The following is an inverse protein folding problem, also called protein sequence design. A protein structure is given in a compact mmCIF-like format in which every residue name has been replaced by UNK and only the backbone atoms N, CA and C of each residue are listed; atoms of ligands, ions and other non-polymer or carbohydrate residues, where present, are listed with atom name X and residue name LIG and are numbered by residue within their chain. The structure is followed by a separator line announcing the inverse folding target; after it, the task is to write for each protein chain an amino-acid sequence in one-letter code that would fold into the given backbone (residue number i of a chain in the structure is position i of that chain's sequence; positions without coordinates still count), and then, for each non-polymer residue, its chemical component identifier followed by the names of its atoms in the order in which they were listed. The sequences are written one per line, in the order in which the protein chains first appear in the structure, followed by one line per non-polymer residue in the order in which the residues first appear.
data_IF_796386736881
#
_entry.id   IF_796386736881
#
_cell.length_a   1.000
_cell.length_b   1.000
_cell.length_c   1.000
_cell.angle_alpha   90.00
_cell.angle_beta   90.00
_cell.angle_gamma   90.00
#
_symmetry.space_group_name_H-M   'P 1'
#
loop_
_entity.id
_entity.type
_entity.pdbx_description
1 polymer ?
#
# COMPACT_ATOMS: atom_id res chain seq x y z
N UNK A 1 -9.60 -6.98 31.94
CA UNK A 1 -7.86 -7.45 32.03
C UNK A 1 -7.79 -8.13 30.62
N UNK A 2 -8.25 -9.45 30.17
CA UNK A 2 -8.35 -9.98 29.70
C UNK A 2 -8.30 -9.72 28.09
N UNK A 3 -9.48 -8.65 28.07
CA UNK A 3 -9.42 -7.49 26.75
C UNK A 3 -8.27 -7.00 26.20
N UNK A 4 -7.22 -6.31 27.49
CA UNK A 4 -6.44 -5.31 26.86
C UNK A 4 -4.71 -6.12 26.98
N UNK A 5 -5.33 -7.55 27.16
CA UNK A 5 -3.60 -8.47 26.90
C UNK A 5 -3.97 -9.21 25.53
N UNK A 6 -5.14 -9.63 24.92
CA UNK A 6 -5.50 -9.64 23.85
C UNK A 6 -5.27 -8.45 22.73
N UNK A 7 -5.16 -7.34 23.13
CA UNK A 7 -4.43 -6.25 22.28
C UNK A 7 -3.22 -6.20 22.05
N UNK A 8 -2.39 -6.49 22.48
CA UNK A 8 -0.96 -6.24 22.50
C UNK A 8 -0.17 -7.33 22.68
N UNK A 9 -0.55 -8.87 22.37
CA UNK A 9 0.60 -9.81 21.94
C UNK A 9 -0.41 -10.71 20.89
N UNK A 10 0.24 -11.07 19.85
CA UNK A 10 0.46 -12.03 18.46
C UNK A 10 -0.02 -13.47 19.17
N UNK A 11 0.29 -13.43 20.13
CA UNK A 11 -0.17 -15.07 20.82
C UNK A 11 -0.84 -15.22 22.14
N UNK A 12 -2.08 -15.35 22.27
CA UNK A 12 -2.09 -14.64 23.85
C UNK A 12 -3.50 -15.90 24.30
N UNK A 13 -3.31 -17.07 23.55
CA UNK A 13 -3.93 -18.02 24.20
C UNK A 13 -3.58 -18.83 25.68
N UNK A 14 -2.92 -18.92 25.72
CA UNK A 14 -1.88 -19.53 27.33
C UNK A 14 -3.21 -18.18 27.98
N UNK A 15 -2.52 -17.09 27.80
CA UNK A 15 -2.77 -15.96 28.62
C UNK A 15 -4.16 -15.72 29.06
N UNK A 16 -5.35 -16.08 27.82
CA UNK A 16 -6.75 -15.95 28.11
C UNK A 16 -7.11 -17.08 28.53
N UNK A 17 -6.86 -18.89 28.28
CA UNK A 17 -6.71 -19.51 29.10
C UNK A 17 -6.43 -19.28 31.26
N UNK A 18 -5.71 -18.65 31.30
CA UNK A 18 -5.15 -19.03 32.50
C UNK A 18 -6.18 -17.81 33.39
N UNK A 19 -6.90 -16.67 32.72
CA UNK A 19 -7.39 -15.29 33.28
C UNK A 19 -9.00 -15.67 32.67
N UNK A 20 -9.15 -16.22 32.12
CA UNK A 20 -10.90 -16.69 31.67
C UNK A 20 -11.39 -17.19 32.65
N UNK A 21 -11.03 -18.11 33.79
CA UNK A 21 -11.22 -18.37 35.15
C UNK A 21 -12.16 -17.72 36.05
N UNK A 22 -11.09 -16.28 36.08
CA UNK A 22 -10.83 -15.19 36.89
C UNK A 22 -11.57 -14.30 36.08
N UNK A 23 -11.96 -13.45 35.16
CA UNK A 23 -12.68 -12.76 34.76
C UNK A 23 -14.19 -12.75 34.59
N UNK A 24 -14.75 -11.63 35.35
CA UNK A 24 -16.50 -10.90 34.90
C UNK A 24 -16.60 -11.31 33.56
N UNK A 25 -17.84 -11.51 32.96
CA UNK A 25 -18.25 -11.60 31.41
C UNK A 25 -17.84 -10.10 30.68
N UNK A 26 -17.17 -10.11 29.88
CA UNK A 26 -17.29 -9.29 28.32
C UNK A 26 -18.43 -8.26 28.26
N UNK A 27 -18.77 -7.00 28.10
CA UNK A 27 -20.07 -6.50 27.31
C UNK A 27 -19.74 -6.67 25.88
N UNK A 28 -21.10 -7.09 25.34
CA UNK A 28 -20.69 -7.28 23.62
C UNK A 28 -20.13 -8.35 22.58
N UNK A 29 -19.72 -9.55 23.89
CA UNK A 29 -19.38 -10.44 23.19
C UNK A 29 -20.15 -11.94 23.24
N UNK A 30 -20.93 -12.33 22.54
CA UNK A 30 -22.21 -13.26 22.04
C UNK A 30 -21.25 -14.45 22.50
N UNK A 31 -20.04 -14.95 21.98
CA UNK A 31 -19.61 -16.19 21.88
C UNK A 31 -18.39 -16.35 23.41
N UNK A 32 -18.71 -16.92 24.40
CA UNK A 32 -17.94 -16.95 25.09
C UNK A 32 -17.13 -17.83 25.52
N UNK A 33 -16.78 -18.89 24.58
CA UNK A 33 -15.49 -19.65 24.73
C UNK A 33 -14.24 -18.97 24.19
N UNK A 34 -13.18 -19.79 24.88
CA UNK A 34 -11.83 -19.15 24.76
C UNK A 34 -11.59 -18.88 23.30
N UNK A 35 -12.21 -19.69 22.42
CA UNK A 35 -11.90 -19.46 20.83
C UNK A 35 -13.13 -17.96 19.96
N UNK A 36 -14.09 -17.89 21.43
CA UNK A 36 -14.88 -17.15 20.65
C UNK A 36 -14.36 -15.22 20.72
N UNK A 37 -13.66 -15.36 22.24
CA UNK A 37 -13.28 -14.45 22.74
C UNK A 37 -11.77 -14.06 21.47
N UNK A 38 -10.80 -14.96 22.04
CA UNK A 38 -9.88 -14.85 21.18
C UNK A 38 -10.37 -14.39 19.44
N UNK A 39 -11.21 -15.05 19.06
CA UNK A 39 -12.01 -14.43 17.93
C UNK A 39 -12.62 -13.08 17.52
N UNK A 40 -12.91 -12.51 18.65
CA UNK A 40 -13.92 -11.60 18.91
C UNK A 40 -12.74 -9.93 19.21
N UNK A 41 -11.52 -10.33 19.52
CA UNK A 41 -10.96 -9.76 19.58
C UNK A 41 -9.93 -9.30 18.36
N UNK A 42 -9.64 -10.40 17.90
CA UNK A 42 -8.93 -10.43 16.47
C UNK A 42 -10.06 -9.99 15.10
N UNK A 43 -11.59 -10.21 15.50
CA UNK A 43 -12.38 -9.14 15.00
C UNK A 43 -12.30 -7.86 15.29
N UNK A 44 -12.05 -7.30 16.27
CA UNK A 44 -11.93 -5.82 17.07
C UNK A 44 -10.76 -5.54 16.56
N UNK A 45 -9.32 -5.95 16.29
CA UNK A 45 -8.10 -5.73 15.66
C UNK A 45 -8.17 -5.65 14.04
N UNK A 46 -9.00 -6.84 13.87
CA UNK A 46 -9.36 -6.47 12.14
C UNK A 46 -10.45 -5.49 11.38
N UNK A 47 -10.70 -4.98 12.73
CA UNK A 47 -11.78 -3.51 12.08
C UNK A 47 -10.79 -2.80 11.33
N UNK A 48 -10.73 -2.70 9.87
CA UNK A 48 -9.69 -1.98 9.59
C UNK A 48 -9.83 -0.72 10.01
N UNK A 49 -8.61 -0.09 10.97
CA UNK A 49 -8.42 1.11 11.58
C UNK A 49 -9.32 1.82 10.23
N UNK A 50 -10.42 2.73 10.59
CA UNK A 50 -11.62 2.76 9.26
C UNK A 50 -10.45 4.07 8.05
N UNK A 51 -9.89 3.48 7.16
CA UNK A 51 -8.92 3.87 6.04
C UNK A 51 -10.32 3.63 4.96
N UNK A 52 -11.04 4.08 5.34
CA UNK A 52 -12.85 4.41 4.44
C UNK A 52 -12.21 5.38 3.62
N UNK A 53 -12.17 5.53 2.19
CA UNK A 53 -11.89 6.36 1.78
C UNK A 53 -10.50 6.10 1.00
N UNK A 54 -10.06 4.61 0.50
CA UNK A 54 -8.97 4.69 -0.28
C UNK A 54 -8.77 5.11 -1.37
N UNK A 55 -9.68 5.97 -2.20
CA UNK A 55 -9.64 6.18 -3.29
C UNK A 55 -8.76 7.45 -3.21
N UNK A 56 -8.72 8.30 -2.34
CA UNK A 56 -8.17 10.03 -2.03
C UNK A 56 -6.80 9.63 -1.45
N UNK A 57 -5.80 8.85 -1.48
CA UNK A 57 -4.49 9.42 -0.97
C UNK A 57 -3.64 9.65 -2.24
N UNK A 58 -4.17 9.57 -3.41
CA UNK A 58 -3.84 10.18 -4.46
C UNK A 58 -3.72 11.88 -4.36
N UNK A 59 -4.93 11.99 -4.12
CA UNK A 59 -4.91 13.87 -4.24
C UNK A 59 -3.99 14.27 -2.81
N UNK A 60 -4.62 13.67 -1.64
CA UNK A 60 -3.64 14.06 -0.33
C UNK A 60 -2.27 14.21 -1.16
N UNK A 61 -1.66 13.63 -1.71
CA UNK A 61 -0.45 13.18 -1.95
C UNK A 61 0.22 14.53 -3.45
N UNK A 62 -0.64 14.41 -3.99
CA UNK A 62 -0.13 15.33 -5.04
C UNK A 62 -0.35 16.96 -4.81
N UNK A 63 -0.95 17.09 -3.55
CA UNK A 63 -0.96 18.46 -3.35
C UNK A 63 0.24 19.14 -3.20
N UNK A 64 0.77 19.09 -3.51
CA UNK A 64 2.00 21.08 -3.79
C UNK A 64 3.28 21.29 -3.87
N UNK A 65 3.72 22.11 -4.38
CA UNK A 65 4.98 22.45 -5.16
C UNK A 65 5.85 23.36 -4.27
N UNK A 66 5.43 23.47 -2.91
CA UNK A 66 6.58 23.97 -2.06
C UNK A 66 7.13 23.46 -1.43
N UNK A 67 8.48 23.23 -0.60
CA UNK A 67 9.91 22.71 -0.27
C UNK A 67 9.47 22.26 1.32
N UNK A 68 8.71 23.60 1.99
CA UNK A 68 8.33 22.77 3.54
C UNK A 68 6.94 22.04 3.13
N UNK A 69 6.04 22.03 2.30
CA UNK A 69 5.17 21.18 2.12
C UNK A 69 5.57 19.35 1.64
N UNK A 70 6.83 19.25 0.84
CA UNK A 70 7.14 18.39 0.15
C UNK A 70 8.03 17.36 1.67
N UNK A 71 8.70 17.87 2.58
CA UNK A 71 9.20 17.61 3.51
C UNK A 71 8.03 17.12 4.41
N UNK A 72 6.69 18.05 4.81
CA UNK A 72 5.47 17.37 5.13
C UNK A 72 4.76 16.18 4.81
N UNK A 73 4.69 15.99 3.33
CA UNK A 73 4.12 15.61 2.18
C UNK A 73 5.21 13.59 2.61
N UNK A 74 6.55 13.95 2.43
CA UNK A 74 7.51 12.34 2.67
C UNK A 74 7.20 12.25 4.06
N UNK A 75 7.12 13.12 5.34
CA UNK A 75 6.81 12.34 6.50
C UNK A 75 5.77 12.22 6.58
N UNK A 76 4.50 11.93 6.38
CA UNK A 76 3.52 11.66 5.83
C UNK A 76 2.91 10.62 5.17
N UNK A 77 4.12 10.28 4.03
CA UNK A 77 4.20 9.56 3.19
C UNK A 77 5.02 8.06 3.79
N UNK A 78 5.65 8.53 5.13
CA UNK A 78 6.76 7.46 5.60
C UNK A 78 5.97 6.77 6.64
N UNK A 79 5.33 8.11 7.35
CA UNK A 79 3.87 7.63 8.67
C UNK A 79 3.27 5.96 7.93
N UNK A 80 3.20 6.56 6.49
CA UNK A 80 1.50 5.84 6.20
C UNK A 80 2.20 4.65 5.27
N UNK A 81 3.57 4.45 5.24
CA UNK A 81 4.41 3.53 4.69
C UNK A 81 4.48 1.81 6.08
N UNK A 82 5.15 2.82 7.22
CA UNK A 82 5.13 1.86 7.99
C UNK A 82 3.29 1.82 8.67
N UNK A 83 2.51 1.99 8.75
CA UNK A 83 1.21 1.89 9.37
C UNK A 83 0.72 0.79 8.41
N UNK A 84 1.07 0.79 7.05
CA UNK A 84 0.74 -0.31 6.18
C UNK A 84 1.13 -1.42 6.18
N UNK A 85 2.52 -1.41 6.51
CA UNK A 85 3.66 -2.43 6.11
C UNK A 85 3.15 -3.69 7.67
N UNK A 86 2.81 -3.06 9.01
CA UNK A 86 2.06 -3.68 9.67
C UNK A 86 0.63 -4.44 9.71
N UNK A 87 -0.10 -3.87 8.41
CA UNK A 87 -1.44 -4.17 8.08
C UNK A 87 -1.63 -5.59 7.02
N UNK A 88 0.00 -5.28 6.43
CA UNK A 88 0.10 -6.95 5.22
C UNK A 88 0.55 -7.81 5.72
N UNK A 89 1.48 -7.92 7.22
CA UNK A 89 1.52 -9.01 7.64
C UNK A 89 0.15 -9.15 8.47
N UNK A 90 -0.96 -8.66 8.12
CA UNK A 90 -2.17 -9.33 9.21
C UNK A 90 -3.14 -9.77 8.25
N UNK A 91 -2.65 -10.19 7.48
CA UNK A 91 -3.67 -11.02 5.76
C UNK A 91 -4.43 -9.39 5.19
N UNK A 92 -3.71 -8.51 5.07
CA UNK A 92 -4.13 -7.48 4.26
C UNK A 92 -3.93 -7.50 2.61
N UNK A 93 -4.48 -8.08 1.63
CA UNK A 93 -4.07 -8.06 0.74
C UNK A 93 -4.78 -8.20 -0.15
N UNK A 94 -5.06 -6.65 -0.26
CA UNK A 94 -6.13 -5.54 -1.04
C UNK A 94 -4.81 -4.89 -2.04
N UNK A 95 -5.64 -4.65 -3.03
CA UNK A 95 -4.08 -3.80 -4.38
C UNK A 95 -4.48 -2.32 -3.96
N UNK A 96 -5.45 -2.40 -3.25
CA UNK A 96 -5.22 -0.48 -3.22
C UNK A 96 -4.40 -0.50 -1.94
N UNK A 97 -3.98 -0.83 -1.47
CA UNK A 97 -3.22 -0.34 -0.15
C UNK A 97 -1.80 -0.53 -0.90
N UNK A 98 -1.52 -1.52 -2.02
CA UNK A 98 -0.39 -2.18 -2.26
C UNK A 98 -0.18 -0.71 -3.38
N UNK A 99 -0.78 -0.68 -3.57
CA UNK A 99 -1.22 1.00 -4.88
C UNK A 99 -0.55 1.95 -4.32
N UNK A 100 -0.98 2.08 -3.03
CA UNK A 100 -0.90 3.38 -2.19
C UNK A 100 0.35 3.58 -1.63
N UNK A 101 0.77 2.54 -1.33
CA UNK A 101 1.68 2.14 -0.37
C UNK A 101 3.16 2.31 -1.61
N UNK A 102 3.24 1.56 -2.80
CA UNK A 102 3.83 1.85 -4.25
C UNK A 102 3.84 3.71 -4.57
N UNK A 103 3.20 4.63 -3.75
CA UNK A 103 3.15 5.78 -4.50
C UNK A 103 3.84 6.79 -3.20
N UNK A 104 3.78 6.11 -1.82
CA UNK A 104 4.37 6.56 -0.87
C UNK A 104 6.04 6.13 -0.70
N UNK A 105 6.27 4.77 -1.59
CA UNK A 105 7.83 4.53 -1.81
C UNK A 105 7.94 5.46 -2.50
N UNK A 106 7.57 5.80 -4.31
CA UNK A 106 7.84 6.87 -5.17
C UNK A 106 8.27 8.31 -4.58
N UNK A 107 7.70 8.74 -3.44
CA UNK A 107 7.13 10.31 -2.82
C UNK A 107 9.06 10.28 -2.18
N UNK A 108 9.16 9.01 -1.27
CA UNK A 108 10.68 8.74 -0.34
C UNK A 108 11.34 8.54 -1.37
N UNK A 109 11.31 8.73 -2.83
CA UNK A 109 12.37 7.84 -3.55
C UNK A 109 13.14 6.07 -3.62
N UNK A 110 12.22 5.58 -3.26
CA UNK A 110 12.32 4.12 -2.90
C UNK A 110 11.74 3.52 -4.16
N UNK A 111 12.22 3.53 -5.33
CA UNK A 111 12.09 3.48 -6.27
C UNK A 111 11.79 1.77 -6.53
N UNK A 112 12.60 0.79 -5.65
CA UNK A 112 12.72 -0.83 -6.02
C UNK A 112 11.27 -0.74 -5.39
N UNK A 113 11.38 -0.75 -4.00
CA UNK A 113 10.43 -0.99 -3.11
C UNK A 113 8.77 -0.32 -3.51
N UNK A 114 8.53 0.38 -4.45
CA UNK A 114 7.46 1.03 -5.04
C UNK A 114 7.44 0.20 -6.16
N UNK A 115 8.19 -0.50 -7.32
CA UNK A 115 7.84 -1.22 -8.35
C UNK A 115 7.42 -2.79 -7.86
N UNK A 116 8.23 -3.21 -6.40
CA UNK A 116 7.62 -4.08 -5.74
C UNK A 116 6.08 -4.27 -5.52
N UNK A 117 5.45 -3.13 -4.65
CA UNK A 117 4.44 -3.20 -4.50
C UNK A 117 3.51 -2.82 -5.65
N UNK A 118 3.79 -2.42 -6.73
CA UNK A 118 3.16 -2.00 -8.02
C UNK A 118 3.36 -3.63 -8.48
N UNK A 119 3.96 -4.35 -8.49
CA UNK A 119 3.34 -5.93 -9.09
C UNK A 119 2.49 -6.21 -8.16
N UNK A 120 2.91 -6.31 -6.90
CA UNK A 120 1.59 -6.95 -6.29
C UNK A 120 -0.27 -6.30 -6.72
N UNK A 121 0.11 -4.86 -6.56
CA UNK A 121 -1.26 -4.15 -7.13
C UNK A 121 -1.22 -4.91 -8.54
N UNK A 122 -0.61 -5.15 -9.03
CA UNK A 122 -0.81 -5.67 -10.81
C UNK A 122 -1.50 -7.44 -10.34
N UNK A 123 -0.62 -7.92 -10.00
CA UNK A 123 -1.00 -9.52 -9.30
C UNK A 123 -2.83 -9.61 -9.09
N UNK A 124 -2.81 -8.59 -8.31
CA UNK A 124 -4.21 -8.71 -7.54
C UNK A 124 -5.24 -8.11 -8.53
N UNK A 125 -5.21 -6.95 -8.95
CA UNK A 125 -5.92 -6.45 -9.95
C UNK A 125 -5.05 -6.25 -11.11
N UNK A 126 -5.37 -7.28 -12.49
CA UNK A 126 -4.60 -7.06 -13.75
C UNK A 126 -5.26 -5.99 -14.84
N UNK A 127 -6.68 -5.57 -14.30
CA UNK A 127 -7.52 -4.93 -15.17
C UNK A 127 -7.24 -3.41 -14.38
N UNK A 128 -6.33 -3.25 -13.50
CA UNK A 128 -6.44 -1.74 -12.92
C UNK A 128 -5.20 -1.00 -13.36
N UNK A 129 -5.61 -0.29 -14.57
CA UNK A 129 -4.58 0.80 -15.04
C UNK A 129 -3.81 1.71 -14.06
N UNK A 130 -4.01 2.16 -12.72
CA UNK A 130 -3.73 2.38 -11.76
C UNK A 130 -2.61 2.04 -11.13
N UNK A 131 -2.63 0.25 -11.44
CA UNK A 131 -1.62 -0.19 -10.87
C UNK A 131 -0.40 -0.33 -12.20
N UNK A 132 -0.24 -0.68 -13.60
CA UNK A 132 0.37 -0.16 -13.94
C UNK A 132 1.10 1.06 -14.25
N UNK A 133 0.48 1.96 -14.54
CA UNK A 133 0.73 3.58 -14.30
C UNK A 133 2.03 3.43 -12.99
N UNK A 134 1.41 2.98 -11.56
CA UNK A 134 2.68 2.81 -10.56
C UNK A 134 4.15 2.24 -10.86
N UNK A 135 3.65 1.16 -11.35
CA UNK A 135 4.82 0.18 -12.27
C UNK A 135 5.82 1.05 -12.69
N UNK A 136 4.99 2.14 -13.99
CA UNK A 136 5.91 2.85 -14.75
C UNK A 136 6.71 3.59 -13.92
N UNK A 137 5.91 4.26 -13.27
CA UNK A 137 6.27 5.76 -11.97
C UNK A 137 7.55 5.43 -11.24
N UNK A 138 7.42 3.65 -11.29
CA UNK A 138 8.73 2.84 -10.49
C UNK A 138 9.57 2.90 -11.21
N UNK A 139 9.86 2.18 -12.53
CA UNK A 139 10.85 2.13 -13.58
C UNK A 139 11.20 3.78 -14.03
N UNK A 140 10.90 4.48 -14.29
CA UNK A 140 10.83 6.22 -14.32
C UNK A 140 11.81 6.83 -13.19
N UNK A 141 11.30 6.42 -11.98
CA UNK A 141 12.34 6.83 -10.85
C UNK A 141 13.81 6.03 -10.84
N UNK A 142 13.98 4.68 -11.12
CA UNK A 142 14.75 3.62 -11.78
C UNK A 142 15.35 3.98 -13.16
N UNK A 143 14.97 5.12 -13.66
CA UNK A 143 15.30 5.52 -15.08
C UNK A 143 15.57 4.39 -16.10
N UNK A 144 14.56 3.24 -16.02
CA UNK A 144 14.20 1.96 -16.77
C UNK A 144 13.07 2.45 -17.81
N UNK A 145 13.43 3.27 -18.72
CA UNK A 145 12.94 3.58 -19.23
C UNK A 145 11.77 3.12 -20.26
N UNK A 146 12.46 2.12 -20.95
CA UNK A 146 11.99 0.86 -21.81
C UNK A 146 10.92 0.32 -21.23
N UNK A 147 11.01 -0.54 -19.60
CA UNK A 147 10.19 -1.49 -19.36
C UNK A 147 9.25 0.13 -18.61
N UNK A 148 9.18 1.73 -18.46
CA UNK A 148 8.06 2.34 -18.27
C UNK A 148 7.27 2.67 -19.26
N UNK A 149 8.07 2.30 -20.50
CA UNK A 149 7.22 2.47 -21.83
C UNK A 149 6.28 1.51 -21.60
N UNK A 150 7.08 -0.12 -21.89
CA UNK A 150 5.47 -1.45 -21.44
C UNK A 150 4.53 -1.10 -20.90
N UNK A 151 5.05 -0.20 -19.44
CA UNK A 151 4.05 -0.75 -18.52
C UNK A 151 2.42 0.45 -18.75
N UNK A 152 3.47 1.76 -19.17
CA UNK A 152 2.52 2.77 -19.47
C UNK A 152 1.62 2.31 -20.96
N UNK A 153 1.96 1.45 -22.28
CA UNK A 153 1.54 0.85 -22.66
C UNK A 153 0.17 -0.13 -22.66
N UNK A 154 0.74 -0.48 -21.24
CA UNK A 154 -0.40 -1.28 -20.69
C UNK A 154 -1.65 -0.47 -19.89
N UNK A 155 -0.90 0.24 -19.93
CA UNK A 155 -2.17 1.15 -18.77
C UNK A 155 -2.97 1.90 -19.65
N UNK A 156 -2.54 2.32 -20.72
CA UNK A 156 -3.29 2.86 -21.87
C UNK A 156 -3.96 2.63 -22.86
N UNK A 157 -3.70 0.62 -22.83
CA UNK A 157 -4.84 -0.35 -23.30
C UNK A 157 -6.29 -0.17 -22.03
N UNK A 158 -5.67 -0.07 -20.88
CA UNK A 158 -7.13 -0.35 -19.78
C UNK A 158 -7.47 1.15 -19.85
N UNK A 159 -7.20 2.26 -19.47
CA UNK A 159 -7.28 3.38 -19.35
C UNK A 159 -7.36 4.31 -21.20
N UNK A 160 -7.64 4.45 -21.88
CA UNK A 160 -7.48 4.89 -23.09
C UNK A 160 -8.15 6.32 -22.93
N UNK A 161 -7.33 7.40 -23.24
CA UNK A 161 -8.33 8.92 -23.21
C UNK A 161 -7.24 9.68 -21.69
N UNK A 162 -6.74 9.04 -21.10
CA UNK A 162 -6.31 9.23 -19.81
C UNK A 162 -5.11 9.99 -20.17
N UNK A 163 -5.42 11.66 -20.02
CA UNK A 163 -4.17 12.22 -20.25
C UNK A 163 -2.76 12.17 -19.49
N UNK A 164 -3.01 12.09 -18.08
CA UNK A 164 -1.98 11.39 -17.30
C UNK A 164 -0.95 10.60 -17.91
N UNK A 165 -1.43 9.81 -18.03
CA UNK A 165 -0.31 8.11 -18.93
C UNK A 165 -0.20 8.50 -20.39
N UNK A 166 -0.33 9.82 -20.96
CA UNK A 166 -0.09 9.70 -22.27
C UNK A 166 0.95 10.69 -22.21
N UNK A 167 0.98 11.73 -21.35
CA UNK A 167 1.78 12.92 -20.80
C UNK A 167 3.22 12.24 -20.15
N UNK A 168 2.54 11.21 -19.44
CA UNK A 168 3.94 10.27 -18.80
C UNK A 168 4.26 9.30 -20.10
N UNK A 169 3.28 8.71 -20.91
CA UNK A 169 4.32 7.97 -22.06
C UNK A 169 5.13 9.00 -22.77
N UNK A 170 4.86 10.00 -23.41
CA UNK A 170 5.43 10.94 -24.17
C UNK A 170 6.69 11.24 -23.17
N UNK A 171 6.36 11.20 -22.54
CA UNK A 171 8.22 11.82 -21.29
C UNK A 171 9.27 10.42 -21.01
N UNK A 172 8.33 9.48 -21.16
CA UNK A 172 9.19 8.03 -21.22
C UNK A 172 9.93 7.86 -22.43
N UNK A 173 9.33 7.74 -23.45
CA UNK A 173 9.98 7.87 -24.67
C UNK A 173 10.94 8.83 -25.01
N UNK A 174 10.68 10.02 -24.62
CA UNK A 174 11.73 11.36 -24.99
C UNK A 174 13.33 11.39 -23.91
N UNK A 175 12.86 10.52 -22.78
CA UNK A 175 14.31 10.05 -21.57
C UNK A 175 14.91 8.86 -22.38
N UNK A 176 14.11 7.74 -22.99
CA UNK A 176 14.61 6.98 -23.54
C UNK A 176 15.62 6.83 -25.09
N UNK A 177 15.19 8.02 -25.65
CA UNK A 177 15.80 8.57 -26.76
C UNK A 177 17.10 9.39 -26.33
N UNK A 178 17.16 10.34 -25.14
CA UNK A 178 18.15 10.52 -24.56
C UNK A 178 19.16 10.09 -23.53
N UNK A 179 18.81 8.77 -23.05
CA UNK A 179 19.51 7.42 -23.00
C UNK A 179 20.12 6.91 -24.10
N UNK A 180 21.08 7.10 -24.89
CA UNK A 180 21.35 6.18 -26.11
C UNK A 180 21.87 4.89 -25.34
N UNK A 181 22.04 3.82 -25.95
CA UNK A 181 22.06 2.94 -24.83
C UNK A 181 23.84 2.42 -24.37
N UNK A 182 23.92 2.82 -23.43
CA UNK A 182 25.08 2.10 -22.88
C UNK A 182 25.56 0.74 -22.92
N UNK A 183 24.52 -0.06 -23.43
CA UNK A 183 24.68 -1.49 -23.46
C UNK A 183 25.13 -2.18 -25.12
N UNK A 184 26.39 -1.48 -25.46
CA UNK A 184 27.07 -2.44 -26.26
C UNK A 184 28.43 -2.69 -25.72
N UNK A 185 28.55 -3.44 -25.32
CA UNK A 185 30.40 -4.03 -24.95
C UNK A 185 30.33 -5.63 -24.85
#
# INVERSE_FOLDING_TARGET
MIWVICQLRRDCREEVEMLFPLTSPIPNVRNRSIDGIISHAKLENAKPMALNNTEDLGDLLNSSADSKSAREGARRASQFDLKIDKVIDCDGLDATLYSNRSLCKLKLGDGKGALSDAYRCRTLRPDWAKACYRQAKAHMLLKEYKQACDALLDAQKLDPGNEEIERALSKAIELMKISPDEDEE
#
